data_IF_175654950846
#
_entry.id   IF_175654950846
#
_cell.length_a   1.000
_cell.length_b   1.000
_cell.length_c   1.000
_cell.angle_alpha   90.00
_cell.angle_beta   90.00
_cell.angle_gamma   90.00
#
_symmetry.space_group_name_H-M   'P 1'
#
loop_
_entity.id
_entity.type
_entity.pdbx_description
1 polymer ?
#
# COMPACT_ATOMS: atom_id res chain seq x y z
N UNK A 1 34.23 -5.97 -20.76
CA UNK A 1 33.09 -6.01 -20.24
C UNK A 1 32.22 -5.13 -20.55
N UNK A 2 32.65 -3.92 -20.88
CA UNK A 2 31.44 -2.74 -22.00
C UNK A 2 30.25 -3.54 -23.04
N UNK A 3 30.86 -4.74 -23.52
CA UNK A 3 29.79 -4.99 -24.49
C UNK A 3 28.64 -5.86 -23.68
N UNK A 4 29.11 -6.33 -22.96
CA UNK A 4 28.16 -7.34 -22.48
C UNK A 4 27.13 -6.54 -21.78
N UNK A 5 27.32 -5.43 -21.00
CA UNK A 5 26.10 -5.01 -20.41
C UNK A 5 25.20 -4.38 -21.14
N UNK A 6 26.11 -3.44 -22.58
CA UNK A 6 25.32 -3.07 -23.81
C UNK A 6 24.00 -3.86 -24.37
N UNK A 7 24.21 -5.02 -24.31
CA UNK A 7 23.83 -6.69 -24.82
C UNK A 7 22.77 -7.09 -23.97
N UNK A 8 22.57 -6.78 -22.61
CA UNK A 8 21.79 -6.98 -21.88
C UNK A 8 20.57 -6.09 -21.24
N UNK A 9 21.21 -4.92 -21.88
CA UNK A 9 20.01 -3.62 -21.51
C UNK A 9 19.02 -3.73 -23.14
N UNK A 10 19.97 -3.91 -24.25
CA UNK A 10 18.50 -4.26 -25.17
C UNK A 10 17.83 -5.34 -25.03
N UNK A 11 18.32 -6.65 -24.70
CA UNK A 11 17.29 -7.76 -24.34
C UNK A 11 16.15 -7.20 -23.20
N UNK A 12 16.01 -6.61 -22.19
CA UNK A 12 15.58 -6.08 -20.88
C UNK A 12 14.33 -5.11 -22.13
N UNK A 13 14.65 -4.19 -22.79
CA UNK A 13 13.60 -3.24 -23.34
C UNK A 13 13.33 -3.99 -24.45
N UNK A 14 12.98 -5.10 -25.06
CA UNK A 14 12.26 -5.60 -25.92
C UNK A 14 11.23 -6.52 -25.90
N UNK A 15 11.38 -7.39 -24.22
CA UNK A 15 10.37 -8.37 -23.54
C UNK A 15 9.27 -7.25 -22.72
N UNK A 16 9.69 -6.12 -22.38
CA UNK A 16 8.97 -5.01 -21.94
C UNK A 16 7.50 -4.66 -22.38
N UNK A 17 7.94 -4.79 -24.33
CA UNK A 17 6.61 -4.50 -25.09
C UNK A 17 5.66 -5.66 -25.78
N UNK A 18 5.60 -6.79 -25.16
CA UNK A 18 4.84 -7.68 -25.19
C UNK A 18 3.68 -8.20 -23.81
N UNK A 19 4.00 -7.86 -22.88
CA UNK A 19 3.79 -8.16 -21.42
C UNK A 19 1.94 -7.73 -21.29
N UNK A 20 1.38 -7.11 -21.83
CA UNK A 20 -0.48 -7.09 -21.50
C UNK A 20 -1.01 -7.68 -22.81
N UNK A 21 -1.30 -8.94 -22.37
CA UNK A 21 -2.04 -9.83 -22.87
C UNK A 21 -3.29 -9.56 -22.12
N UNK A 22 -4.47 -8.68 -22.87
CA UNK A 22 -5.72 -7.98 -21.80
C UNK A 22 -6.73 -9.41 -22.60
N UNK A 23 -7.20 -10.17 -21.53
CA UNK A 23 -8.02 -11.57 -21.37
C UNK A 23 -8.97 -10.96 -22.00
N UNK A 24 -9.52 -11.11 -23.56
CA UNK A 24 -11.15 -11.33 -24.16
C UNK A 24 -10.94 -12.27 -24.51
N UNK A 25 -11.94 -13.24 -24.97
CA UNK A 25 -12.62 -13.67 -25.69
C UNK A 25 -11.54 -14.77 -27.04
N UNK A 26 -11.85 -15.98 -27.18
CA UNK A 26 -12.15 -16.60 -28.37
C UNK A 26 -11.51 -16.18 -29.47
N UNK A 27 -9.94 -16.54 -30.13
CA UNK A 27 -10.03 -17.05 -31.08
C UNK A 27 -8.57 -17.97 -31.13
N UNK A 28 -8.54 -19.49 -31.45
CA UNK A 28 -7.50 -20.77 -31.05
C UNK A 28 -6.27 -20.55 -31.85
N UNK A 29 -5.74 -19.25 -31.91
CA UNK A 29 -4.05 -18.70 -32.37
C UNK A 29 -3.53 -19.93 -31.48
N UNK A 30 -2.69 -20.23 -31.82
CA UNK A 30 -1.21 -21.04 -31.33
C UNK A 30 -0.58 -19.94 -29.75
N UNK A 31 -0.56 -19.75 -29.06
CA UNK A 31 0.29 -18.79 -28.32
C UNK A 31 1.68 -18.92 -28.45
N UNK A 32 2.67 -18.73 -29.32
CA UNK A 32 4.24 -18.92 -29.47
C UNK A 32 4.32 -18.49 -28.15
N UNK A 33 4.63 -19.40 -27.34
CA UNK A 33 5.06 -19.36 -25.90
C UNK A 33 6.60 -19.37 -26.54
N UNK A 34 7.54 -18.47 -26.68
CA UNK A 34 8.97 -18.69 -26.64
C UNK A 34 9.63 -19.01 -25.36
N UNK A 35 9.60 -20.54 -25.19
CA UNK A 35 9.90 -21.01 -23.98
C UNK A 35 11.56 -20.76 -23.42
N UNK A 36 11.90 -19.29 -23.03
CA UNK A 36 13.02 -19.48 -22.83
C UNK A 36 13.64 -20.10 -22.15
N UNK A 37 15.18 -20.68 -22.68
CA UNK A 37 16.26 -22.11 -22.29
C UNK A 37 16.28 -21.90 -20.98
N UNK A 38 16.95 -22.90 -20.03
CA UNK A 38 17.28 -22.66 -18.41
C UNK A 38 18.57 -21.81 -18.61
N UNK A 39 19.30 -20.93 -19.35
CA UNK A 39 20.30 -20.37 -19.65
C UNK A 39 19.98 -19.07 -19.51
N UNK A 40 19.00 -19.26 -20.28
CA UNK A 40 18.40 -17.53 -20.86
C UNK A 40 17.08 -17.16 -18.97
N UNK A 41 16.96 -18.40 -18.98
CA UNK A 41 16.15 -17.91 -17.38
C UNK A 41 16.69 -17.78 -16.07
N UNK A 42 17.50 -18.30 -16.17
CA UNK A 42 18.84 -17.88 -15.12
C UNK A 42 19.35 -16.24 -15.41
N UNK A 43 19.94 -15.91 -16.68
CA UNK A 43 20.23 -14.91 -16.88
C UNK A 43 19.27 -13.67 -16.16
N UNK A 44 17.94 -13.97 -16.86
CA UNK A 44 16.84 -13.11 -16.33
C UNK A 44 16.56 -13.02 -15.04
N UNK A 45 16.91 -14.10 -14.42
CA UNK A 45 16.65 -13.96 -12.68
C UNK A 45 16.95 -13.16 -12.38
N UNK A 46 18.96 -13.29 -12.77
CA UNK A 46 20.12 -13.06 -11.83
C UNK A 46 19.76 -11.31 -12.49
N UNK A 47 19.33 -10.63 -13.90
CA UNK A 47 19.50 -9.70 -14.17
C UNK A 47 18.56 -8.89 -12.90
N UNK A 48 17.27 -9.58 -12.76
CA UNK A 48 16.12 -8.87 -12.43
C UNK A 48 16.29 -8.80 -10.70
N UNK A 49 17.59 -10.34 -9.65
CA UNK A 49 17.81 -9.70 -8.32
C UNK A 49 18.72 -9.02 -8.42
N UNK A 50 19.86 -8.57 -9.20
CA UNK A 50 21.04 -7.72 -9.59
C UNK A 50 20.45 -5.59 -9.91
N UNK A 51 19.50 -5.83 -10.26
CA UNK A 51 18.52 -4.95 -10.76
C UNK A 51 17.30 -4.21 -9.70
N UNK A 52 16.93 -5.41 -9.02
CA UNK A 52 16.07 -4.98 -7.54
C UNK A 52 17.48 -4.88 -6.64
N UNK A 53 18.57 -5.52 -6.30
CA UNK A 53 19.39 -4.95 -4.92
C UNK A 53 19.82 -3.59 -5.40
N UNK A 54 20.18 -2.92 -6.63
CA UNK A 54 20.39 -1.51 -7.01
C UNK A 54 19.50 -1.20 -7.22
N UNK A 55 18.29 -1.07 -7.51
CA UNK A 55 17.35 -0.03 -7.39
C UNK A 55 16.71 0.47 -5.74
N UNK A 56 17.14 -0.78 -4.72
CA UNK A 56 16.10 -0.94 -3.78
C UNK A 56 17.61 0.09 -2.60
N UNK A 57 18.39 0.55 -3.13
CA UNK A 57 19.48 1.05 -2.00
C UNK A 57 19.11 2.90 -1.74
N UNK A 58 18.78 3.51 -2.78
CA UNK A 58 18.51 5.01 -2.61
C UNK A 58 16.95 5.29 -2.83
N UNK A 59 16.41 4.86 -4.14
CA UNK A 59 15.32 5.34 -4.51
C UNK A 59 14.50 5.24 -4.06
N UNK A 60 14.15 3.37 -3.74
CA UNK A 60 13.00 2.85 -2.85
C UNK A 60 13.22 3.53 -1.59
N UNK A 61 13.69 3.38 -0.82
CA UNK A 61 14.48 3.73 0.54
C UNK A 61 13.59 5.29 0.57
N UNK A 62 13.65 5.82 -0.34
CA UNK A 62 13.27 7.56 -0.63
C UNK A 62 11.59 7.18 -0.57
N UNK A 63 10.93 6.49 -1.39
CA UNK A 63 9.86 6.25 -1.60
C UNK A 63 8.85 5.83 -0.15
N UNK A 64 9.65 4.79 0.15
CA UNK A 64 9.24 4.13 1.77
C UNK A 64 9.51 5.05 2.88
N UNK A 65 10.70 5.58 2.98
CA UNK A 65 10.54 6.71 3.84
C UNK A 65 9.34 8.43 3.58
N UNK A 66 9.01 8.71 2.49
CA UNK A 66 8.07 9.37 2.07
C UNK A 66 6.62 8.65 2.79
N UNK A 67 6.15 7.46 2.07
CA UNK A 67 5.21 6.43 2.33
C UNK A 67 5.00 7.12 4.01
N UNK A 68 6.01 6.32 4.93
CA UNK A 68 5.64 6.21 6.30
C UNK A 68 5.66 7.80 6.66
N UNK A 69 5.92 8.47 6.45
CA UNK A 69 6.39 10.27 6.91
C UNK A 69 5.14 10.80 6.51
N UNK A 70 4.40 10.98 5.46
CA UNK A 70 3.40 11.53 4.91
C UNK A 70 1.94 11.02 4.67
N UNK A 71 2.00 9.50 4.89
CA UNK A 71 0.83 8.65 4.65
C UNK A 71 0.68 7.93 6.47
N UNK A 72 1.48 6.71 6.40
CA UNK A 72 1.62 6.03 7.74
C UNK A 72 1.42 6.57 9.02
N UNK A 73 2.18 8.11 9.57
CA UNK A 73 2.32 7.96 10.21
C UNK A 73 1.00 9.05 10.67
N UNK A 74 0.99 10.47 9.94
CA UNK A 74 -0.32 11.07 10.13
C UNK A 74 -1.81 10.52 10.03
N UNK A 75 -1.57 9.73 10.14
CA UNK A 75 -3.06 8.43 9.85
C UNK A 75 -3.08 7.81 11.23
N UNK A 76 -1.82 7.37 11.93
CA UNK A 76 -1.97 6.85 13.25
C UNK A 76 -1.56 7.89 14.11
N UNK A 77 -1.43 9.24 14.09
CA UNK A 77 -1.61 10.05 15.16
C UNK A 77 -2.83 10.56 14.74
N UNK A 78 -3.95 11.25 13.64
CA UNK A 78 -4.95 11.17 13.75
C UNK A 78 -6.06 9.99 14.03
N UNK A 79 -5.27 8.90 14.38
CA UNK A 79 -5.87 7.71 15.48
C UNK A 79 -6.20 8.20 16.58
N UNK A 80 -4.93 8.50 16.96
CA UNK A 80 -5.00 8.21 18.34
C UNK A 80 -5.55 9.84 19.12
N UNK A 81 -5.36 10.96 18.03
CA UNK A 81 -5.97 12.20 18.54
C UNK A 81 -8.16 11.70 18.48
N UNK A 82 -8.20 11.47 17.95
CA UNK A 82 -9.53 11.06 17.84
C UNK A 82 -10.08 10.26 18.56
N UNK A 83 -9.57 8.53 19.00
CA UNK A 83 -9.74 8.04 19.70
C UNK A 83 -9.61 8.73 21.61
N UNK A 84 -8.81 9.56 21.62
CA UNK A 84 -8.65 10.60 22.84
C UNK A 84 -10.47 11.21 22.73
N UNK A 85 -10.59 12.26 21.73
CA UNK A 85 -12.00 12.85 21.54
C UNK A 85 -13.04 11.81 22.00
N UNK A 86 -13.08 10.63 21.67
CA UNK A 86 -14.11 9.76 21.63
C UNK A 86 -13.88 8.92 22.86
N UNK A 87 -13.01 9.23 23.75
CA UNK A 87 -12.67 8.90 25.25
C UNK A 87 -13.54 9.71 26.08
N UNK A 88 -13.05 11.06 25.81
CA UNK A 88 -13.58 12.42 26.38
C UNK A 88 -15.39 11.97 26.05
N UNK A 89 -15.68 11.83 25.38
CA UNK A 89 -16.99 11.85 25.26
C UNK A 89 -17.83 11.01 25.52
N UNK A 90 -17.02 9.89 25.63
CA UNK A 90 -17.61 8.40 26.53
C UNK A 90 -17.83 9.21 28.34
N UNK A 91 -16.51 9.12 28.66
CA UNK A 91 -16.25 9.86 29.71
C UNK A 91 -17.73 11.34 29.73
N UNK A 92 -17.48 12.15 29.16
CA UNK A 92 -18.98 13.48 29.45
C UNK A 92 -20.29 12.55 29.55
N UNK A 93 -20.69 11.29 28.98
CA UNK A 93 -21.96 10.76 29.02
C UNK A 93 -22.00 10.03 29.80
N UNK A 94 -21.02 9.50 30.69
CA UNK A 94 -20.93 8.87 32.00
C UNK A 94 -21.87 9.80 32.88
N UNK A 95 -20.80 10.75 32.91
CA UNK A 95 -21.19 11.88 34.38
C UNK A 95 -22.30 12.50 33.98
N UNK A 96 -22.37 12.66 32.90
CA UNK A 96 -24.13 13.09 32.89
C UNK A 96 -24.80 12.20 32.84
N UNK A 97 -24.77 11.14 32.42
CA UNK A 97 -25.74 10.24 32.77
C UNK A 97 -26.03 10.63 34.44
N UNK A 98 -25.06 9.66 35.00
CA UNK A 98 -24.69 10.12 36.18
C UNK A 98 -25.52 11.04 37.11
N UNK A 99 -25.29 12.21 36.58
CA UNK A 99 -25.87 13.89 36.96
C UNK A 99 -27.14 13.81 36.70
N UNK A 100 -27.97 12.96 36.04
CA UNK A 100 -28.97 13.24 35.52
C UNK A 100 -29.84 14.21 34.22
N UNK A 101 -28.24 14.73 33.80
CA UNK A 101 -28.30 15.92 32.72
C UNK A 101 -27.87 15.47 31.63
N UNK A 102 -27.92 14.09 31.18
CA UNK A 102 -27.42 13.64 29.42
C UNK A 102 -28.65 14.46 28.68
N UNK A 103 -28.91 14.77 27.66
CA UNK A 103 -28.95 15.44 26.91
C UNK A 103 -29.00 14.17 25.42
N UNK A 104 -30.11 14.12 24.26
CA UNK A 104 -29.66 13.55 22.53
C UNK A 104 -28.35 14.21 22.25
N UNK A 105 -28.25 15.51 22.53
CA UNK A 105 -26.85 16.34 22.12
C UNK A 105 -25.51 15.93 22.18
N UNK A 106 -25.27 15.25 23.64
CA UNK A 106 -24.31 14.48 24.39
C UNK A 106 -24.01 13.47 23.31
N UNK A 107 -25.48 12.48 23.06
CA UNK A 107 -25.26 11.31 22.59
C UNK A 107 -24.79 11.42 20.96
N UNK A 108 -25.01 12.17 20.39
CA UNK A 108 -24.80 12.50 19.34
C UNK A 108 -23.65 12.89 18.96
N UNK A 109 -22.79 13.95 19.61
CA UNK A 109 -22.03 14.30 19.71
C UNK A 109 -20.74 13.33 20.08
N UNK A 110 -20.90 12.29 20.79
CA UNK A 110 -20.27 10.78 21.09
C UNK A 110 -20.03 10.21 19.78
N UNK A 111 -21.41 10.31 19.19
CA UNK A 111 -21.55 9.10 17.68
C UNK A 111 -21.13 9.80 17.08
N UNK A 112 -20.73 10.99 16.61
CA UNK A 112 -19.78 11.53 15.43
C UNK A 112 -18.13 11.34 16.15
N UNK A 113 -17.57 11.55 17.75
CA UNK A 113 -16.50 11.10 17.73
C UNK A 113 -16.21 9.69 17.82
N UNK A 114 -17.38 9.02 17.75
CA UNK A 114 -16.72 7.50 17.42
C UNK A 114 -17.01 7.16 15.92
N UNK A 115 -17.42 7.58 14.96
CA UNK A 115 -17.55 7.39 13.50
C UNK A 115 -16.31 8.00 12.73
N UNK A 116 -15.46 9.24 13.65
CA UNK A 116 -14.73 9.79 13.37
C UNK A 116 -13.15 9.28 13.71
N UNK A 117 -13.27 8.44 14.66
CA UNK A 117 -12.11 7.50 15.13
C UNK A 117 -12.36 6.02 14.29
N UNK A 118 -13.80 5.99 14.22
CA UNK A 118 -14.09 4.31 13.50
C UNK A 118 -12.80 5.09 11.97
N UNK A 119 -13.66 5.70 11.24
CA UNK A 119 -12.63 6.11 9.76
C UNK A 119 -11.30 6.00 10.04
N UNK A 120 -10.62 6.54 10.90
CA UNK A 120 -9.52 6.15 10.91
C UNK A 120 -8.37 4.92 11.40
N UNK A 121 -9.42 4.29 11.77
CA UNK A 121 -9.06 2.83 12.39
C UNK A 121 -8.60 1.97 10.56
N UNK A 122 -10.44 2.12 10.02
CA UNK A 122 -10.36 1.09 9.08
C UNK A 122 -9.49 1.93 8.14
N UNK A 123 -8.56 3.32 7.90
CA UNK A 123 -7.71 3.36 7.08
C UNK A 123 -6.37 3.00 7.60
N UNK A 124 -6.41 2.54 8.97
CA UNK A 124 -4.91 2.76 9.70
C UNK A 124 -4.87 0.51 9.07
N UNK A 125 -6.15 -0.13 8.70
CA UNK A 125 -5.75 -1.11 8.41
C UNK A 125 -5.38 -1.54 6.64
N UNK A 126 -5.15 -0.56 5.86
CA UNK A 126 -4.96 -0.71 4.62
C UNK A 126 -3.22 -0.91 4.88
N UNK A 127 -2.42 -1.05 6.20
CA UNK A 127 -0.99 -1.07 6.53
C UNK A 127 -0.95 -2.43 7.94
N UNK A 128 -1.72 -2.85 7.80
CA UNK A 128 -1.39 -4.35 8.55
C UNK A 128 -1.30 -5.21 7.10
N UNK A 129 -1.59 -5.09 6.26
CA UNK A 129 -2.19 -6.42 5.18
C UNK A 129 -1.39 -6.04 4.12
N UNK A 130 -0.28 -5.17 3.69
CA UNK A 130 0.29 -4.98 3.18
C UNK A 130 1.61 -5.85 2.39
#
# INVERSE_FOLDING_TARGET
MKKVTKLAMFLLAGTLATGFVSCSSDDDEPINTTILTPEQQSALSQAASESRANANKTEMGKVVANYINEVVKPTYLDLAKKSDLLYKACQNLYQKRKAGTLTQSDIDAACEAFKGARRDWEQSESFLYG
#
